data_IF_115140419573
#
_entry.id   IF_115140419573
#
_cell.length_a   1.000
_cell.length_b   1.000
_cell.length_c   1.000
_cell.angle_alpha   90.00
_cell.angle_beta   90.00
_cell.angle_gamma   90.00
#
_symmetry.space_group_name_H-M   'P 1'
#
loop_
_entity.id
_entity.type
_entity.pdbx_description
1 polymer ?
#
# COMPACT_ATOMS: atom_id res chain seq x y z
N UNK A 1 -14.61 -19.27 -15.56
CA UNK A 1 -14.95 -17.87 -14.94
C UNK A 1 -14.03 -17.51 -14.16
N UNK A 2 -13.16 -16.71 -13.50
CA UNK A 2 -12.51 -15.99 -12.96
C UNK A 2 -13.19 -15.51 -11.45
N UNK A 3 -12.37 -16.63 -10.46
CA UNK A 3 -13.23 -16.98 -9.00
C UNK A 3 -12.99 -15.31 -8.53
N UNK A 4 -14.17 -14.29 -7.73
CA UNK A 4 -13.79 -13.24 -7.44
C UNK A 4 -12.83 -13.06 -6.61
N UNK A 5 -12.76 -14.24 -5.61
CA UNK A 5 -11.65 -14.24 -4.58
C UNK A 5 -10.12 -13.84 -4.79
N UNK A 6 -10.02 -14.54 -6.04
CA UNK A 6 -8.70 -14.89 -6.60
C UNK A 6 -8.57 -13.05 -7.34
N UNK A 7 -9.61 -12.47 -7.65
CA UNK A 7 -9.85 -10.78 -7.98
C UNK A 7 -9.46 -10.12 -6.61
N UNK A 8 -9.86 -10.38 -5.65
CA UNK A 8 -9.95 -9.83 -4.43
C UNK A 8 -8.62 -9.54 -3.57
N UNK A 9 -7.70 -10.91 -4.22
CA UNK A 9 -6.37 -11.36 -3.53
C UNK A 9 -5.47 -12.03 -4.09
N UNK A 10 -5.06 -11.15 -5.38
CA UNK A 10 -4.17 -11.56 -6.17
C UNK A 10 -2.78 -12.57 -6.27
N UNK A 11 -2.52 -11.80 -5.03
CA UNK A 11 -1.10 -12.54 -4.17
C UNK A 11 -1.44 -13.33 -2.81
N UNK A 12 -2.81 -13.76 -2.27
CA UNK A 12 -3.12 -14.03 -1.21
C UNK A 12 -3.33 -12.95 -0.17
N UNK A 13 -3.72 -13.76 1.04
CA UNK A 13 -4.13 -12.87 2.10
C UNK A 13 -3.18 -12.40 3.21
N UNK A 14 -2.94 -11.14 3.35
CA UNK A 14 -1.47 -11.20 4.69
C UNK A 14 -1.49 -11.88 5.86
N UNK A 15 -0.60 -12.48 6.12
CA UNK A 15 -0.61 -13.46 7.22
C UNK A 15 1.29 -12.95 7.71
N UNK A 16 0.86 -12.49 9.08
CA UNK A 16 1.98 -12.02 9.84
C UNK A 16 2.81 -13.15 10.58
N UNK A 17 3.88 -13.04 9.95
CA UNK A 17 4.96 -14.58 10.86
C UNK A 17 5.81 -13.94 11.97
N UNK A 18 5.38 -14.04 12.86
CA UNK A 18 6.22 -13.63 14.42
C UNK A 18 7.25 -13.71 14.22
N UNK A 19 7.99 -14.87 13.93
CA UNK A 19 8.85 -15.42 13.72
C UNK A 19 10.07 -14.51 12.42
N UNK A 20 9.43 -13.83 12.10
CA UNK A 20 10.19 -13.35 10.94
C UNK A 20 11.76 -12.50 11.74
N UNK A 21 12.53 -12.98 10.66
CA UNK A 21 13.87 -12.46 10.46
C UNK A 21 14.33 -11.51 10.25
N UNK A 22 15.48 -10.58 10.60
CA UNK A 22 16.02 -9.67 9.89
C UNK A 22 15.92 -9.51 8.56
N UNK A 23 16.37 -9.98 7.82
CA UNK A 23 16.53 -10.59 6.17
C UNK A 23 15.19 -10.63 5.78
N UNK A 24 14.05 -11.06 6.38
CA UNK A 24 12.38 -10.96 5.69
C UNK A 24 12.23 -9.12 6.35
N UNK A 25 12.44 -8.71 7.50
CA UNK A 25 12.19 -7.10 7.06
C UNK A 25 13.37 -6.51 6.41
N UNK A 26 14.28 -6.52 6.31
CA UNK A 26 14.46 -5.65 4.68
C UNK A 26 14.31 -6.10 3.81
N UNK A 27 14.03 -7.39 2.98
CA UNK A 27 12.75 -7.57 1.90
C UNK A 27 11.62 -6.84 1.79
N UNK A 28 10.99 -6.54 3.30
CA UNK A 28 9.69 -5.68 3.17
C UNK A 28 10.40 -4.09 3.08
N UNK A 29 11.28 -4.12 3.88
CA UNK A 29 11.48 -2.03 3.65
C UNK A 29 12.40 -2.39 2.26
N UNK A 30 12.67 -3.37 1.28
CA UNK A 30 13.15 -2.96 -0.22
C UNK A 30 11.59 -3.11 -0.96
N UNK A 31 10.73 -3.34 -0.83
CA UNK A 31 9.72 -4.01 -1.62
C UNK A 31 8.89 -2.12 -1.34
N UNK A 32 8.90 -1.77 0.30
CA UNK A 32 8.12 -0.69 0.26
C UNK A 32 9.10 0.18 -0.35
N UNK A 33 10.52 0.59 -0.46
CA UNK A 33 11.36 0.99 -1.02
C UNK A 33 10.51 1.87 -2.95
N UNK A 34 10.71 0.02 -3.58
CA UNK A 34 10.51 -0.05 -4.88
C UNK A 34 8.97 0.29 -5.24
N UNK A 35 7.87 0.33 -4.52
CA UNK A 35 6.83 0.35 -4.89
C UNK A 35 6.48 1.87 -5.79
N UNK A 36 7.23 2.84 -5.36
CA UNK A 36 6.64 4.37 -6.27
C UNK A 36 6.96 4.13 -7.33
N UNK A 37 8.24 3.66 -7.59
CA UNK A 37 9.20 3.01 -9.41
C UNK A 37 8.32 1.89 -9.98
N UNK A 38 8.11 0.80 -9.46
CA UNK A 38 7.38 0.06 -10.26
C UNK A 38 5.88 0.28 -9.83
N UNK A 39 4.91 1.06 -9.33
CA UNK A 39 3.69 1.81 -9.62
C UNK A 39 3.53 2.50 -10.78
N UNK A 40 4.85 3.75 -10.93
CA UNK A 40 5.16 4.69 -11.77
C UNK A 40 5.02 3.71 -13.14
N UNK A 41 5.97 3.04 -13.30
CA UNK A 41 6.42 2.12 -14.39
C UNK A 41 5.34 1.52 -15.46
N UNK A 42 4.35 1.05 -14.18
CA UNK A 42 3.08 0.38 -14.35
C UNK A 42 1.80 0.81 -15.01
N UNK A 43 1.83 2.09 -14.53
CA UNK A 43 0.56 3.11 -15.43
C UNK A 43 1.23 3.59 -16.32
N UNK A 44 2.72 4.11 -16.53
CA UNK A 44 2.96 5.43 -17.38
C UNK A 44 2.46 5.76 -18.52
N UNK A 45 2.05 4.78 -19.33
CA UNK A 45 1.82 4.46 -20.30
C UNK A 45 0.09 3.81 -20.28
N UNK A 46 -0.68 3.94 -19.53
CA UNK A 46 -2.36 3.76 -19.51
C UNK A 46 -3.15 4.87 -20.13
N UNK A 47 -3.73 4.35 -21.27
CA UNK A 47 -4.52 5.80 -21.20
C UNK A 47 -5.97 6.50 -19.84
N UNK A 48 -6.08 7.23 -20.12
CA UNK A 48 -7.65 7.80 -19.28
C UNK A 48 -8.51 6.57 -19.23
N UNK A 49 -8.94 5.92 -20.22
CA UNK A 49 -10.04 5.35 -19.96
C UNK A 49 -9.41 3.78 -19.75
N UNK A 50 -8.43 4.01 -19.74
CA UNK A 50 -7.54 2.28 -19.23
C UNK A 50 -7.38 2.51 -17.48
N UNK A 51 -6.66 4.11 -16.87
CA UNK A 51 -6.79 4.20 -16.00
C UNK A 51 -7.90 4.34 -14.72
N UNK A 52 -9.27 4.92 -15.91
CA UNK A 52 -10.84 4.65 -15.41
C UNK A 52 -11.53 3.67 -15.49
N UNK A 53 -10.79 2.48 -15.59
CA UNK A 53 -11.46 0.46 -15.73
C UNK A 53 -11.22 0.18 -14.39
N UNK A 54 -11.74 -0.24 -13.12
CA UNK A 54 -12.16 -1.22 -12.47
C UNK A 54 -10.96 -1.94 -12.50
N UNK A 55 -10.46 -2.71 -11.34
CA UNK A 55 -9.24 -3.49 -11.75
C UNK A 55 -10.36 -4.75 -11.19
N UNK A 56 -11.45 -4.88 -11.26
CA UNK A 56 -12.47 -6.28 -11.08
C UNK A 56 -14.15 -5.69 -10.58
N UNK A 57 -14.93 -6.61 -11.16
CA UNK A 57 -16.45 -6.32 -10.85
C UNK A 57 -16.54 -5.76 -9.49
N UNK A 58 -17.07 -4.22 -9.60
CA UNK A 58 -17.53 -4.00 -8.40
C UNK A 58 -16.36 -3.14 -6.95
N UNK A 59 -14.97 -2.95 -8.03
CA UNK A 59 -13.87 -2.85 -7.47
C UNK A 59 -13.63 -1.29 -8.18
N UNK A 60 -12.30 -0.35 -7.15
CA UNK A 60 -12.02 0.69 -8.13
C UNK A 60 -11.36 0.78 -9.09
N UNK A 61 -11.43 1.64 -9.44
CA UNK A 61 -10.67 2.26 -10.93
C UNK A 61 -9.09 1.97 -10.22
N UNK A 62 -8.12 2.24 -11.86
CA UNK A 62 -6.74 2.09 -11.23
C UNK A 62 -6.59 3.77 -11.20
N UNK A 63 -7.40 4.54 -11.32
CA UNK A 63 -6.55 6.10 -10.60
C UNK A 63 -7.56 5.66 -9.26
N UNK A 64 -8.57 5.28 -8.63
CA UNK A 64 -8.64 4.99 -7.35
C UNK A 64 -7.78 4.76 -6.17
N UNK A 65 -7.24 3.54 -7.12
CA UNK A 65 -6.38 2.63 -6.30
C UNK A 65 -5.13 3.40 -6.30
N UNK A 66 -4.87 3.97 -7.27
CA UNK A 66 -3.36 5.19 -6.84
C UNK A 66 -3.43 6.02 -6.15
N UNK A 67 -4.43 6.99 -5.88
CA UNK A 67 -4.87 7.23 -4.71
C UNK A 67 -5.04 6.72 -3.65
N UNK A 68 -5.47 5.60 -3.59
CA UNK A 68 -5.68 4.92 -2.16
C UNK A 68 -4.17 4.69 -1.64
N UNK A 69 -3.37 4.17 -2.28
CA UNK A 69 -2.14 3.61 -2.04
C UNK A 69 -1.41 5.35 -1.16
N UNK A 70 -1.45 6.31 -2.09
CA UNK A 70 -1.06 7.45 -1.47
C UNK A 70 -1.66 7.84 0.28
N UNK A 71 -2.94 7.55 0.00
CA UNK A 71 -3.51 8.15 1.47
C UNK A 71 -2.88 6.68 2.31
N UNK A 72 -3.26 5.57 2.41
CA UNK A 72 -2.96 4.41 2.87
C UNK A 72 -1.46 4.57 3.69
N UNK A 73 -0.64 4.69 2.88
CA UNK A 73 0.75 5.11 2.91
C UNK A 73 1.38 6.28 3.46
N UNK A 74 0.30 7.48 3.33
CA UNK A 74 0.84 8.82 4.34
C UNK A 74 0.40 8.82 5.84
N UNK A 75 -1.13 7.52 5.95
CA UNK A 75 -1.67 7.47 7.30
C UNK A 75 -0.82 6.23 8.09
N UNK A 76 0.10 5.38 7.11
CA UNK A 76 1.17 4.44 7.69
C UNK A 76 2.13 5.06 8.39
N UNK A 77 2.86 5.88 7.49
CA UNK A 77 3.80 6.91 7.93
C UNK A 77 3.71 7.88 9.25
N UNK A 78 2.26 8.34 9.12
CA UNK A 78 1.79 9.11 10.32
C UNK A 78 1.71 8.04 11.91
N UNK A 79 0.80 6.80 11.51
CA UNK A 79 0.64 6.00 13.17
C UNK A 79 2.30 5.37 13.00
N UNK A 80 3.40 5.28 12.19
CA UNK A 80 4.75 4.90 12.97
C UNK A 80 5.26 6.09 13.59
N UNK A 81 5.29 7.36 13.39
CA UNK A 81 5.78 8.90 13.73
C UNK A 81 4.77 8.20 15.37
N UNK A 82 3.97 7.98 15.45
CA UNK A 82 2.59 8.06 16.73
C UNK A 82 3.19 7.22 17.52
N UNK A 83 3.72 6.08 16.89
CA UNK A 83 4.35 4.54 17.70
C UNK A 83 5.30 4.80 18.47
N UNK A 84 6.40 5.59 17.60
CA UNK A 84 7.78 5.95 18.23
C UNK A 84 7.84 7.15 19.32
N UNK A 85 6.74 8.18 19.35
CA UNK A 85 6.90 8.79 20.02
C UNK A 85 5.49 8.83 21.53
N UNK A 86 4.65 8.35 21.41
CA UNK A 86 3.82 8.22 22.43
C UNK A 86 4.08 6.55 22.35
N UNK A 87 2.96 6.54 23.98
CA UNK A 87 3.11 4.85 24.63
C UNK A 87 1.60 4.66 24.09
N UNK A 88 1.96 3.36 23.47
CA UNK A 88 0.30 2.63 22.60
C UNK A 88 -0.14 3.60 21.79
N UNK A 89 -0.14 4.63 21.06
CA UNK A 89 -1.60 5.51 20.98
C UNK A 89 -2.78 4.97 20.37
N UNK A 90 -3.54 5.61 20.19
CA UNK A 90 -4.99 5.13 19.56
C UNK A 90 -4.84 5.91 18.37
N UNK A 91 -4.58 4.92 17.21
CA UNK A 91 -4.90 5.42 16.33
C UNK A 91 -6.36 6.02 15.54
N UNK A 92 -6.38 6.75 14.17
CA UNK A 92 -7.76 7.38 13.34
C UNK A 92 -7.76 6.31 12.61
N UNK A 93 -8.55 5.39 12.49
CA UNK A 93 -9.30 4.69 11.29
C UNK A 93 -10.04 5.76 10.12
N UNK A 94 -9.72 4.96 9.21
CA UNK A 94 -10.84 6.36 8.15
C UNK A 94 -11.47 4.82 7.06
N UNK A 95 -12.67 5.56 6.45
CA UNK A 95 -13.48 5.00 5.96
C UNK A 95 -12.79 4.95 4.05
N UNK A 96 -12.05 4.04 3.95
CA UNK A 96 -11.29 4.01 2.55
C UNK A 96 -12.30 4.08 1.30
N UNK A 97 -13.58 3.78 1.60
CA UNK A 97 -14.43 2.90 0.43
C UNK A 97 -15.04 4.46 0.32
N UNK A 98 -15.36 5.57 1.90
CA UNK A 98 -16.10 6.83 1.43
C UNK A 98 -14.97 7.82 1.17
N UNK A 99 -14.09 7.61 1.65
CA UNK A 99 -12.43 8.26 1.14
C UNK A 99 -12.32 8.59 -0.57
N UNK A 100 -12.45 7.25 -1.19
CA UNK A 100 -12.45 7.00 -2.51
C UNK A 100 -13.90 7.50 -3.24
N UNK A 101 -14.65 8.19 -2.67
CA UNK A 101 -15.73 8.63 -3.90
C UNK A 101 -15.85 10.71 -3.38
N UNK A 102 -14.40 11.26 -2.70
CA UNK A 102 -14.10 12.73 -2.59
C UNK A 102 -13.83 13.03 -4.09
N UNK A 103 -13.58 14.00 -4.32
CA UNK A 103 -13.08 14.93 -5.05
C UNK A 103 -11.57 14.76 -5.70
N UNK A 104 -11.53 15.18 -4.67
CA UNK A 104 -9.46 15.00 -5.08
C UNK A 104 -9.12 13.29 -5.74
N UNK A 105 -10.32 12.61 -5.83
CA UNK A 105 -10.14 10.93 -6.24
C UNK A 105 -10.31 11.02 -7.55
N UNK A 106 -10.56 12.10 -8.09
CA UNK A 106 -11.23 12.35 -9.60
C UNK A 106 -9.37 13.07 -10.22
N UNK A 107 -8.74 13.38 -9.61
CA UNK A 107 -7.18 14.06 -10.15
C UNK A 107 -6.75 13.52 -10.91
N UNK A 108 -5.59 13.51 -11.44
CA UNK A 108 -4.68 13.18 -11.72
C UNK A 108 -3.76 12.10 -11.08
N UNK A 109 -3.31 11.27 -11.99
CA UNK A 109 -2.64 10.02 -10.80
C UNK A 109 -1.33 10.90 -10.52
N UNK A 110 -1.13 11.50 -11.08
CA UNK A 110 0.88 11.95 -11.15
C UNK A 110 1.13 12.99 -9.78
N UNK A 111 -0.22 13.21 -9.36
CA UNK A 111 -0.07 13.93 -8.12
C UNK A 111 -0.14 13.11 -6.97
N UNK A 112 -0.83 11.85 -7.18
CA UNK A 112 -0.38 10.63 -5.88
C UNK A 112 0.98 10.03 -5.97
N UNK A 113 1.56 9.84 -7.33
CA UNK A 113 2.50 9.35 -7.82
C UNK A 113 4.00 9.95 -6.90
N UNK A 114 3.45 11.16 -7.23
CA UNK A 114 4.69 12.55 -6.43
C UNK A 114 4.82 12.34 -5.35
N UNK A 115 3.45 12.40 -4.53
CA UNK A 115 3.04 11.68 -2.93
C UNK A 115 3.60 11.15 -2.70
N UNK A 116 3.63 9.50 -3.29
CA UNK A 116 4.12 8.06 -2.99
C UNK A 116 5.42 8.39 -2.93
N UNK A 117 5.89 8.97 -3.74
CA UNK A 117 7.65 8.85 -4.20
C UNK A 117 8.11 9.59 -2.63
N UNK A 118 7.44 10.58 -2.08
CA UNK A 118 7.72 11.36 -0.99
C UNK A 118 7.81 10.78 0.04
N UNK A 119 6.49 10.35 0.26
CA UNK A 119 6.36 9.86 1.68
C UNK A 119 7.33 8.28 1.82
N UNK A 120 7.36 7.78 0.67
CA UNK A 120 8.57 7.05 0.79
C UNK A 120 9.99 6.33 0.83
N UNK A 121 10.14 7.68 0.38
CA UNK A 121 12.06 8.44 0.83
C UNK A 121 11.74 8.73 2.27
N UNK A 122 10.54 9.41 2.84
CA UNK A 122 10.40 9.57 3.90
C UNK A 122 10.23 8.68 4.57
N UNK A 123 9.62 7.62 4.71
CA UNK A 123 9.33 6.50 5.14
C UNK A 123 10.49 5.06 5.52
N UNK A 124 11.12 5.07 4.53
CA UNK A 124 12.42 4.08 4.58
C UNK A 124 13.49 4.74 5.04
N UNK A 125 13.82 6.10 5.16
CA UNK A 125 14.61 6.58 5.88
C UNK A 125 14.58 6.64 7.25
N UNK A 126 13.64 6.34 7.96
CA UNK A 126 13.03 6.23 9.43
C UNK A 126 13.22 4.68 9.23
N UNK A 127 12.30 3.73 8.85
CA UNK A 127 12.79 2.20 8.84
C UNK A 127 14.26 2.11 9.29
N UNK A 128 14.70 2.69 8.14
CA UNK A 128 16.36 2.57 7.86
C UNK A 128 17.02 2.39 9.36
N UNK A 129 16.38 3.51 10.15
CA UNK A 129 17.22 3.75 11.35
C UNK A 129 16.53 3.68 12.59
N UNK A 130 15.40 2.76 12.63
CA UNK A 130 14.71 2.26 13.90
C UNK A 130 15.83 0.91 14.17
N UNK A 131 15.95 0.46 15.60
CA UNK A 131 16.52 -0.56 15.87
C UNK A 131 15.33 -1.33 16.50
N UNK A 132 16.07 -2.29 16.85
CA UNK A 132 14.84 -3.40 17.01
C UNK A 132 13.60 -3.37 18.38
N UNK A 133 13.92 -2.76 19.28
CA UNK A 133 13.24 -1.82 20.45
C UNK A 133 11.72 -1.17 19.52
N UNK A 134 12.61 -0.81 18.48
CA UNK A 134 11.51 0.70 17.96
C UNK A 134 10.64 -0.26 17.09
N UNK A 135 11.15 -1.28 16.61
CA UNK A 135 10.25 -2.56 15.65
C UNK A 135 9.01 -3.21 16.60
N UNK A 136 9.41 -3.07 17.70
CA UNK A 136 8.09 -3.65 18.93
C UNK A 136 7.46 -2.31 19.37
N UNK A 137 8.03 -1.28 19.19
CA UNK A 137 6.45 -0.52 19.80
C UNK A 137 5.57 -0.98 18.96
N UNK A 138 4.00 -0.54 19.64
CA UNK A 138 3.17 -0.62 18.78
C UNK A 138 1.84 0.54 19.07
N UNK A 139 1.20 0.97 18.23
CA UNK A 139 -0.07 1.63 18.13
C UNK A 139 -1.65 0.33 18.32
N UNK A 140 -3.07 0.99 18.91
CA UNK A 140 -3.70 0.45 19.42
C UNK A 140 -4.95 0.76 18.02
N UNK A 141 -5.33 0.14 17.15
CA UNK A 141 -6.33 -0.19 16.21
C UNK A 141 -7.84 -0.37 16.06
N UNK A 142 -8.82 0.62 16.37
CA UNK A 142 -9.65 0.57 16.97
C UNK A 142 -10.92 -0.33 16.21
N UNK A 143 -10.49 -0.25 15.18
CA UNK A 143 -11.53 -1.49 14.25
C UNK A 143 -11.32 -2.74 14.43
N UNK A 144 -9.93 -3.14 14.10
CA UNK A 144 -9.04 -4.67 14.06
C UNK A 144 -9.26 -4.66 15.93
N UNK A 145 -9.69 -3.80 16.39
CA UNK A 145 -9.47 -4.27 18.18
C UNK A 145 -8.17 -4.97 18.99
N UNK A 146 -6.74 -4.31 18.20
CA UNK A 146 -6.10 -5.17 18.36
C UNK A 146 -4.91 -4.33 18.12
N UNK A 147 -3.88 -4.56 19.31
CA UNK A 147 -2.22 -3.67 18.94
C UNK A 147 -1.54 -4.34 17.99
N UNK A 148 -1.11 -3.74 17.04
CA UNK A 148 0.01 -3.79 16.15
C UNK A 148 1.23 -2.99 16.47
N UNK A 149 2.77 -4.14 15.98
CA UNK A 149 3.82 -3.61 15.96
C UNK A 149 3.91 -3.36 15.17
N UNK A 150 5.06 -2.02 15.21
CA UNK A 150 5.93 -1.56 13.98
C UNK A 150 6.39 -2.59 13.15
N UNK A 151 6.79 -3.69 13.16
CA UNK A 151 7.35 -4.77 12.67
C UNK A 151 6.34 -5.37 12.08
N UNK A 152 5.55 -6.00 12.49
CA UNK A 152 4.12 -6.48 12.03
C UNK A 152 3.62 -5.52 10.91
N UNK A 153 3.63 -4.10 11.14
CA UNK A 153 3.11 -3.44 10.22
C UNK A 153 3.75 -3.10 8.76
N UNK A 154 5.09 -2.98 9.00
CA UNK A 154 6.45 -3.11 7.94
C UNK A 154 6.03 -4.28 6.88
N UNK A 155 6.24 -5.34 7.22
CA UNK A 155 5.43 -6.82 6.60
C UNK A 155 4.27 -6.26 6.10
N UNK A 156 2.75 -5.74 6.44
CA UNK A 156 1.82 -5.40 5.96
C UNK A 156 2.10 -4.60 5.20
N UNK A 157 2.34 -3.39 4.89
CA UNK A 157 2.44 -2.13 4.06
C UNK A 157 3.29 -2.72 2.81
N UNK A 158 4.70 -3.92 2.96
CA UNK A 158 5.02 -4.44 2.04
C UNK A 158 4.20 -5.36 0.92
N UNK A 159 3.19 -6.02 1.86
CA UNK A 159 2.39 -7.22 1.22
C UNK A 159 1.40 -6.09 0.47
N UNK A 160 0.62 -4.81 0.99
CA UNK A 160 0.07 -3.84 0.77
C UNK A 160 0.35 -3.37 -0.68
N UNK A 161 1.53 -3.24 -0.47
CA UNK A 161 2.25 -2.48 -1.98
C UNK A 161 2.38 -3.66 -2.96
N UNK A 162 2.55 -4.94 -2.98
CA UNK A 162 2.61 -5.69 -3.71
C UNK A 162 1.13 -5.69 -3.70
N UNK A 163 0.26 -5.79 -3.27
CA UNK A 163 -1.25 -6.33 -3.48
C UNK A 163 -1.95 -5.47 -4.73
N UNK A 164 -1.78 -4.25 -4.11
CA UNK A 164 -2.16 -3.08 -5.63
C UNK A 164 -1.35 -3.01 -6.57
N UNK A 165 -0.32 -3.14 -6.58
CA UNK A 165 0.64 -3.66 -7.86
C UNK A 165 0.01 -4.92 -8.31
N UNK A 166 -0.50 -5.52 -7.65
CA UNK A 166 -0.85 -6.84 -8.76
C UNK A 166 -2.02 -6.63 -8.95
N UNK A 167 -2.81 -5.83 -8.71
CA UNK A 167 -4.30 -5.51 -8.99
C UNK A 167 -4.30 -4.94 -10.28
N UNK A 168 -3.51 -4.11 -10.32
CA UNK A 168 -3.10 -3.48 -12.00
C UNK A 168 -2.45 -4.47 -12.58
N UNK A 169 -1.73 -5.12 -12.49
CA UNK A 169 -0.77 -5.90 -13.34
C UNK A 169 -1.85 -6.69 -14.16
N UNK A 170 -2.89 -7.42 -13.01
CA UNK A 170 -3.57 -8.81 -13.30
C UNK A 170 -4.88 -8.58 -14.11
N UNK A 171 -5.38 -6.99 -13.97
CA UNK A 171 -6.37 -6.28 -14.75
C UNK A 171 -5.71 -6.04 -16.27
N UNK A 172 -4.31 -5.59 -16.00
CA UNK A 172 -3.23 -5.42 -18.03
C UNK A 172 -3.39 -6.66 -18.71
N UNK A 173 -3.18 -7.72 -17.85
CA UNK A 173 -3.14 -8.98 -18.59
C UNK A 173 -4.61 -9.34 -18.85
N UNK A 174 -5.11 -9.35 -18.02
CA UNK A 174 -6.75 -9.82 -18.74
C UNK A 174 -7.35 -9.18 -19.52
N UNK A 175 -6.85 -7.53 -19.76
CA UNK A 175 -7.24 -7.11 -20.70
C UNK A 175 -6.98 -6.66 -21.98
N UNK A 176 -5.25 -7.83 -21.90
CA UNK A 176 -4.23 -7.70 -23.28
C UNK A 176 -3.77 -6.17 -23.30
N UNK A 177 -3.55 -5.33 -22.39
CA UNK A 177 -3.11 -4.32 -22.54
C UNK A 177 -1.21 -4.73 -22.01
N UNK A 178 -0.80 -3.93 -23.22
CA UNK A 178 0.74 -3.89 -23.45
C UNK A 178 1.35 -4.02 -21.89
N UNK A 179 1.91 -4.87 -21.48
CA UNK A 179 2.89 -4.62 -19.93
C UNK A 179 4.33 -3.79 -20.35
N UNK A 180 4.49 -2.65 -19.73
CA UNK A 180 5.58 -2.47 -19.95
C UNK A 180 6.86 -3.36 -19.97
N UNK A 181 7.48 -3.85 -21.00
CA UNK A 181 8.68 -4.54 -20.64
C UNK A 181 9.64 -4.41 -19.66
N UNK A 182 10.04 -5.08 -18.54
CA UNK A 182 11.05 -5.52 -17.42
C UNK A 182 12.11 -5.01 -17.92
#
# INVERSE_FOLDING_TARGET
>A
MIDIEQLKYPIGKFAFNPQSDSESLKESIQTIRNLPEFLSQTVENLTDNQIDTPYRPGGWTVRQLVHHVGDSHMNALIRFKLALTESTPIIKPYDEAEWAKLSDYSFEIDSSLALIRIIHAKWCSLLDSMSEEDLQKSYFHPESQKEQSLLEVAHMYAWHSLHHLAHIQQLMIRENWTTPVS
#
